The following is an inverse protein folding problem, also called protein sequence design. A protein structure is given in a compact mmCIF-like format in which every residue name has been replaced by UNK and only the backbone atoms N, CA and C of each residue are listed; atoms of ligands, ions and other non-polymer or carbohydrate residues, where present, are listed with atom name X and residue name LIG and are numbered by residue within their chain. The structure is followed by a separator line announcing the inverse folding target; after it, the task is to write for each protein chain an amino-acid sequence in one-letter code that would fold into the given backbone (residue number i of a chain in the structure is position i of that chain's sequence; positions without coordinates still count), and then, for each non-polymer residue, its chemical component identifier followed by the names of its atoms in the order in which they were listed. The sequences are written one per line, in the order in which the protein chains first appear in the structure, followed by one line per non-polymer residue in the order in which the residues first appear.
data_IF_892364483748
#
_entry.id   IF_892364483748
#
_cell.length_a   1.000
_cell.length_b   1.000
_cell.length_c   1.000
_cell.angle_alpha   90.00
_cell.angle_beta   90.00
_cell.angle_gamma   90.00
#
_symmetry.space_group_name_H-M   'P 1'
#
loop_
_entity.id
_entity.type
_entity.pdbx_description
1 polymer ?
#
# COMPACT_ATOMS: atom_id res chain seq x y z
N UNK A 1 -5.09 3.92 5.70
CA UNK A 1 -3.40 4.64 5.64
C UNK A 1 -3.47 5.01 4.31
N UNK A 2 -3.65 3.79 3.19
CA UNK A 2 -3.43 4.35 1.59
C UNK A 2 -4.54 5.84 1.36
N UNK A 3 -5.40 5.42 1.80
CA UNK A 3 -6.86 6.60 1.19
C UNK A 3 -6.17 7.55 1.79
N UNK A 4 -5.63 7.88 3.16
CA UNK A 4 -5.25 9.19 3.69
C UNK A 4 -3.99 10.01 2.77
N UNK A 5 -2.81 8.65 2.55
CA UNK A 5 -2.11 9.88 1.37
C UNK A 5 -2.66 9.80 0.04
N UNK A 6 -3.61 8.98 -0.01
CA UNK A 6 -3.90 9.52 -1.65
C UNK A 6 -4.88 10.74 -1.55
N UNK A 7 -6.17 10.86 -0.47
CA UNK A 7 -6.33 12.69 -0.25
C UNK A 7 -5.60 13.09 0.45
N UNK A 8 -4.52 13.38 0.99
CA UNK A 8 -3.83 14.46 1.26
C UNK A 8 -2.92 14.90 -0.01
N UNK A 9 -2.76 13.88 -1.06
CA UNK A 9 -2.15 14.06 -2.11
C UNK A 9 -2.98 14.67 -2.93
N UNK A 10 -4.27 14.61 -2.92
CA UNK A 10 -5.25 15.17 -3.81
C UNK A 10 -5.47 17.15 -3.46
N UNK A 11 -5.75 16.99 -2.26
CA UNK A 11 -6.14 17.97 -1.39
C UNK A 11 -4.97 19.18 -1.62
N UNK A 12 -3.25 18.31 -1.54
CA UNK A 12 -2.19 19.30 -1.54
C UNK A 12 -1.37 19.06 -2.28
N UNK A 13 -1.31 18.58 -3.79
CA UNK A 13 -0.48 18.50 -4.72
C UNK A 13 0.03 20.18 -5.26
N UNK A 14 -0.49 20.84 -5.11
CA UNK A 14 -0.24 22.27 -5.73
C UNK A 14 -0.31 22.94 -4.71
N UNK A 15 -0.17 22.49 -3.52
CA UNK A 15 0.42 23.63 -2.62
C UNK A 15 1.97 23.41 -2.18
N UNK A 16 3.02 24.23 -2.19
CA UNK A 16 3.65 24.56 -1.98
C UNK A 16 4.76 24.32 -0.92
N UNK A 17 4.35 24.70 0.76
CA UNK A 17 3.73 24.36 1.62
C UNK A 17 3.89 22.96 2.52
N UNK A 18 3.12 22.27 1.78
CA UNK A 18 2.53 20.63 2.20
C UNK A 18 4.15 20.52 2.42
N UNK A 19 3.91 19.63 3.76
CA UNK A 19 4.98 18.77 4.73
C UNK A 19 4.52 17.37 4.33
N UNK A 20 4.73 16.48 3.51
CA UNK A 20 4.11 15.13 3.35
C UNK A 20 4.92 14.19 4.66
N UNK A 21 5.65 14.39 5.29
CA UNK A 21 5.99 13.44 6.16
C UNK A 21 5.57 14.11 7.21
N UNK A 22 5.87 15.49 8.02
CA UNK A 22 5.34 15.77 9.14
C UNK A 22 3.80 15.48 9.09
N UNK A 23 3.19 16.17 8.00
CA UNK A 23 1.81 16.11 7.78
C UNK A 23 1.03 14.51 7.67
N UNK A 24 1.82 13.82 7.23
CA UNK A 24 1.26 12.46 6.94
C UNK A 24 1.49 10.90 7.13
N UNK A 25 2.82 11.35 6.85
CA UNK A 25 3.65 9.89 6.80
C UNK A 25 4.00 9.78 8.46
N UNK A 26 4.76 10.81 8.95
CA UNK A 26 5.09 10.55 10.52
C UNK A 26 3.73 10.27 11.40
N UNK A 27 2.45 11.09 11.44
CA UNK A 27 1.69 10.25 12.22
C UNK A 27 1.02 9.22 11.97
N UNK A 28 1.24 9.10 10.77
CA UNK A 28 0.55 7.15 10.09
C UNK A 28 1.64 6.45 11.15
N UNK A 29 3.28 6.37 10.57
CA UNK A 29 4.11 6.12 11.34
C UNK A 29 4.26 5.90 13.13
N UNK A 30 3.90 6.73 13.83
CA UNK A 30 3.65 7.06 15.24
C UNK A 30 2.54 6.18 15.99
N UNK A 31 1.37 6.46 14.82
CA UNK A 31 -0.15 5.59 15.01
C UNK A 31 -0.04 4.08 14.68
N UNK A 32 1.14 3.67 13.94
CA UNK A 32 1.53 2.10 14.04
C UNK A 32 2.44 1.85 15.03
N UNK A 33 3.69 2.30 15.12
CA UNK A 33 4.20 2.04 16.12
C UNK A 33 3.48 1.90 17.79
N UNK A 34 2.75 2.83 17.83
CA UNK A 34 2.52 3.15 19.24
C UNK A 34 0.97 2.05 19.65
N UNK A 35 0.37 1.75 18.93
CA UNK A 35 -1.18 2.10 18.96
C UNK A 35 -1.58 0.42 17.77
N UNK A 36 -0.87 -0.02 17.18
CA UNK A 36 -0.84 -1.63 16.26
C UNK A 36 -0.60 -2.67 17.59
N UNK A 37 -1.73 -3.64 17.77
CA UNK A 37 -1.68 -4.67 19.12
C UNK A 37 -0.67 -5.19 18.19
N UNK A 38 -0.20 -5.43 17.05
CA UNK A 38 0.59 -6.27 16.83
C UNK A 38 2.18 -5.77 16.74
N UNK A 39 2.45 -6.04 17.90
CA UNK A 39 4.06 -5.39 18.19
C UNK A 39 5.28 -5.79 17.39
N UNK A 40 5.34 -6.87 16.55
CA UNK A 40 6.30 -7.65 15.60
C UNK A 40 6.22 -6.70 14.45
N UNK A 41 4.60 -6.45 14.09
CA UNK A 41 4.40 -5.56 13.00
C UNK A 41 4.71 -4.41 13.18
N UNK A 42 4.36 -3.98 14.47
CA UNK A 42 4.69 -2.39 14.35
C UNK A 42 6.00 -1.98 14.33
N UNK A 43 7.08 -2.89 15.15
CA UNK A 43 8.10 -3.05 14.77
C UNK A 43 9.11 -3.38 13.59
N UNK A 44 8.32 -3.79 12.52
CA UNK A 44 9.01 -3.98 11.42
C UNK A 44 8.38 -3.07 10.50
N UNK A 45 7.18 -1.87 10.53
CA UNK A 45 7.45 -0.81 10.31
C UNK A 45 7.79 0.38 10.87
N UNK A 46 8.39 0.20 11.34
CA UNK A 46 9.16 1.59 12.36
C UNK A 46 10.89 1.53 12.22
N UNK A 47 11.11 0.14 11.58
CA UNK A 47 12.38 0.07 10.77
C UNK A 47 12.24 0.22 9.55
N UNK A 48 11.31 0.27 8.64
CA UNK A 48 11.07 0.59 7.22
C UNK A 48 10.79 1.91 7.75
N UNK A 49 10.65 2.53 8.47
CA UNK A 49 10.41 4.39 7.81
C UNK A 49 12.12 5.09 8.61
N UNK A 50 12.73 4.36 9.77
CA UNK A 50 13.43 4.88 10.52
C UNK A 50 14.75 4.40 10.28
N UNK A 51 14.68 2.96 10.22
CA UNK A 51 16.49 2.53 9.49
C UNK A 51 16.80 3.10 8.41
N UNK A 52 16.25 3.17 7.46
CA UNK A 52 17.01 3.28 5.96
C UNK A 52 16.58 5.20 5.41
N UNK A 53 16.81 5.85 6.40
CA UNK A 53 16.20 7.07 5.73
C UNK A 53 15.26 7.39 4.69
N UNK A 54 14.40 6.27 5.22
CA UNK A 54 13.47 6.43 3.87
C UNK A 54 12.48 7.62 3.82
N UNK A 55 11.95 7.81 4.91
CA UNK A 55 11.47 9.14 4.82
C UNK A 55 12.27 10.48 4.08
N UNK A 56 13.46 10.55 4.21
CA UNK A 56 13.93 11.65 4.05
C UNK A 56 14.12 11.85 2.89
N UNK A 57 13.68 10.76 1.83
CA UNK A 57 13.75 10.83 0.49
C UNK A 57 12.09 11.46 -0.09
N UNK A 58 10.83 11.58 0.78
CA UNK A 58 9.32 11.88 0.78
C UNK A 58 9.73 13.61 0.62
N UNK A 59 9.84 14.31 -0.52
CA UNK A 59 9.69 15.65 -0.62
C UNK A 59 8.68 16.22 -1.29
N UNK A 60 8.14 15.43 -2.04
CA UNK A 60 6.53 15.96 -2.99
C UNK A 60 5.45 15.24 -2.32
N UNK A 61 4.56 15.97 -3.15
CA UNK A 61 2.82 15.12 -2.16
C UNK A 61 2.88 13.78 -2.54
N UNK A 62 3.01 13.27 -4.01
CA UNK A 62 2.80 12.04 -4.08
C UNK A 62 3.77 11.20 -3.70
N UNK A 63 5.38 11.23 -3.42
CA UNK A 63 6.16 10.74 -2.93
C UNK A 63 5.74 10.35 -1.69
N UNK A 64 4.42 10.70 -0.52
CA UNK A 64 3.72 9.97 0.49
C UNK A 64 3.06 8.73 0.14
N UNK A 65 2.54 8.63 -1.10
CA UNK A 65 1.50 8.25 -1.32
C UNK A 65 2.61 6.30 -2.32
N UNK A 66 3.77 6.73 -2.82
CA UNK A 66 4.41 6.01 -3.33
C UNK A 66 5.37 4.92 -2.28
N UNK A 67 5.89 5.73 -1.17
CA UNK A 67 6.41 5.52 -0.10
C UNK A 67 5.40 4.52 0.74
N UNK A 68 4.74 4.93 1.28
CA UNK A 68 3.24 3.61 1.67
C UNK A 68 3.28 2.51 0.97
N UNK A 69 2.94 2.62 -0.53
CA UNK A 69 2.87 1.67 -1.15
C UNK A 69 4.21 0.49 -1.53
N UNK A 70 5.02 1.25 -1.76
CA UNK A 70 6.77 0.12 -1.92
C UNK A 70 6.76 -0.14 -0.10
N UNK A 71 6.37 0.68 0.79
CA UNK A 71 6.58 0.18 2.25
C UNK A 71 5.78 -1.77 2.49
N UNK A 72 4.44 -1.09 1.51
CA UNK A 72 3.69 -2.23 1.82
C UNK A 72 3.34 -3.49 0.92
N UNK A 73 4.53 -3.10 -0.14
CA UNK A 73 4.91 -3.93 -1.05
C UNK A 73 5.98 -4.44 -0.39
N UNK A 74 6.97 -4.20 0.12
CA UNK A 74 8.13 -5.01 1.26
C UNK A 74 7.29 -5.49 2.17
N UNK A 75 6.23 -5.52 2.85
CA UNK A 75 5.54 -6.05 4.03
C UNK A 75 5.07 -7.43 3.31
N UNK A 76 3.88 -7.24 1.86
CA UNK A 76 3.76 -8.21 1.49
C UNK A 76 4.82 -9.57 0.28
N UNK A 77 6.07 -8.86 0.32
CA UNK A 77 7.03 -9.96 -0.51
C UNK A 77 7.72 -10.38 0.91
N UNK A 78 7.94 -10.05 2.28
CA UNK A 78 8.35 -10.53 3.41
C UNK A 78 7.46 -11.74 4.07
N UNK A 79 6.35 -11.56 3.65
CA UNK A 79 5.02 -12.15 4.19
C UNK A 79 4.28 -13.09 3.22
N UNK A 80 4.55 -13.33 2.25
CA UNK A 80 4.51 -14.70 1.11
C UNK A 80 4.94 -15.63 1.60
N UNK A 81 4.01 -16.78 1.50
CA UNK A 81 4.07 -18.29 2.02
C UNK A 81 4.36 -18.05 3.44
N UNK A 82 4.94 -17.11 4.27
CA UNK A 82 4.79 -16.81 5.88
C UNK A 82 3.63 -17.97 6.45
N UNK A 83 3.66 -18.66 7.40
CA UNK A 83 2.56 -19.45 7.98
C UNK A 83 1.40 -18.42 8.77
N UNK A 84 1.44 -17.21 9.16
CA UNK A 84 0.39 -16.39 8.87
C UNK A 84 -0.16 -16.02 8.00
N UNK A 85 0.25 -16.25 6.48
CA UNK A 85 -0.60 -15.80 5.44
C UNK A 85 -2.25 -16.61 5.13
N UNK A 86 -3.05 -16.29 4.71
CA UNK A 86 -3.89 -16.74 4.54
C UNK A 86 -4.21 -17.13 3.17
N UNK A 87 -4.10 -18.64 3.09
CA UNK A 87 -4.40 -18.93 1.81
C UNK A 87 -5.49 -18.56 0.71
N UNK A 88 -6.98 -18.23 1.35
CA UNK A 88 -7.54 -17.47 0.32
C UNK A 88 -7.35 -16.23 -0.52
N UNK A 89 -6.10 -15.17 0.45
CA UNK A 89 -5.84 -14.23 0.00
C UNK A 89 -4.06 -14.03 0.16
N UNK A 90 -3.29 -14.42 -0.42
CA UNK A 90 -2.01 -14.79 -0.97
C UNK A 90 -1.35 -13.27 -1.04
N UNK A 91 -0.32 -13.14 -0.28
CA UNK A 91 0.32 -11.91 -0.51
C UNK A 91 1.34 -11.62 -1.67
N UNK A 92 0.90 -11.05 -1.98
CA UNK A 92 1.38 -10.40 -3.68
C UNK A 92 1.91 -9.09 -3.84
N UNK A 93 2.78 -8.72 -4.79
CA UNK A 93 2.79 -7.27 -5.30
C UNK A 93 1.59 -7.03 -5.91
N UNK A 94 1.46 -5.10 -5.17
CA UNK A 94 0.15 -4.91 -5.78
C UNK A 94 0.55 -3.45 -6.28
N UNK A 95 -0.13 -3.22 -7.77
CA UNK A 95 -1.06 -3.73 -7.90
C UNK A 95 -0.74 -5.47 -8.70
N UNK A 96 -1.41 -6.12 -8.45
CA UNK A 96 -1.38 -7.44 -10.07
C UNK A 96 -1.89 -6.44 -10.96
N UNK A 97 -1.27 -7.36 -12.36
CA UNK A 97 -1.34 -6.84 -13.74
C UNK A 97 -3.10 -7.15 -13.59
N UNK A 98 -3.78 -8.05 -13.46
CA UNK A 98 -4.84 -8.18 -13.34
C UNK A 98 -5.97 -6.64 -13.29
N UNK A 99 -5.55 -5.68 -12.41
CA UNK A 99 -6.38 -4.92 -11.91
C UNK A 99 -5.23 -3.07 -12.61
N UNK A 100 -4.18 -3.65 -12.93
CA UNK A 100 -3.37 -2.24 -13.41
C UNK A 100 -2.57 -2.66 -14.45
N UNK A 101 -3.14 -3.53 -15.61
CA UNK A 101 -1.92 -4.16 -16.90
C UNK A 101 -1.01 -2.83 -16.93
N UNK A 102 -0.95 -1.74 -16.89
CA UNK A 102 0.14 -0.51 -17.15
C UNK A 102 0.55 -0.10 -16.11
N UNK A 103 0.70 -0.43 -15.04
CA UNK A 103 1.39 -0.23 -13.48
C UNK A 103 2.61 -1.27 -13.96
N UNK A 104 3.34 -2.28 -14.24
CA UNK A 104 4.53 -2.78 -14.73
C UNK A 104 5.03 -2.78 -15.86
N UNK A 105 6.10 -3.22 -16.43
CA UNK A 105 6.52 -3.03 -17.85
C UNK A 105 8.09 -4.41 -17.39
N UNK A 106 7.82 -5.73 -18.24
CA UNK A 106 8.46 -6.68 -18.03
C UNK A 106 9.15 -6.93 -16.45
N UNK A 107 8.06 -6.79 -15.77
CA UNK A 107 7.93 -7.31 -13.99
C UNK A 107 8.73 -6.03 -13.52
N UNK A 108 8.65 -4.71 -14.15
CA UNK A 108 9.28 -3.40 -13.23
C UNK A 108 8.37 -2.86 -13.08
N UNK A 109 7.87 -2.17 -12.14
CA UNK A 109 6.63 -1.32 -11.34
C UNK A 109 7.26 0.21 -12.12
N UNK A 110 6.40 0.85 -13.23
CA UNK A 110 6.44 2.06 -13.06
C UNK A 110 5.69 3.00 -12.72
N UNK A 111 5.84 3.95 -11.30
CA UNK A 111 5.44 4.40 -10.82
C UNK A 111 4.53 5.65 -10.66
N UNK A 112 4.59 6.33 -12.25
CA UNK A 112 3.67 7.28 -12.59
C UNK A 112 2.42 6.47 -12.57
N UNK A 113 2.33 5.27 -13.18
CA UNK A 113 1.12 4.28 -13.61
C UNK A 113 0.93 3.76 -12.30
N UNK A 114 1.76 3.46 -11.49
CA UNK A 114 0.50 3.09 -10.18
C UNK A 114 0.68 3.89 -9.28
N UNK A 115 0.79 5.22 -9.14
CA UNK A 115 0.45 6.82 -8.83
C UNK A 115 -0.80 7.03 -9.22
N UNK A 116 -1.18 6.61 -10.48
CA UNK A 116 -2.17 7.01 -11.37
C UNK A 116 -3.54 5.97 -10.34
N UNK A 117 -3.47 4.63 -10.19
CA UNK A 117 -3.83 3.71 -10.21
C UNK A 117 -3.97 3.94 -8.85
N UNK A 118 -3.34 4.19 -8.07
CA UNK A 118 -3.47 4.47 -6.34
C UNK A 118 -4.34 5.45 -6.11
N UNK A 119 -4.58 6.61 -6.47
CA UNK A 119 -5.17 7.62 -6.49
C UNK A 119 -6.70 7.09 -7.33
N UNK A 120 -7.29 6.26 -8.69
CA UNK A 120 -8.33 5.94 -8.20
C UNK A 120 -8.47 5.01 -7.50
N UNK A 121 -8.23 3.65 -7.65
CA UNK A 121 -8.50 2.59 -6.41
C UNK A 121 -9.02 3.00 -5.23
N UNK A 122 -8.10 4.27 -4.96
CA UNK A 122 -8.32 4.78 -3.23
C UNK A 122 -9.83 6.20 -2.94
N UNK A 123 -9.82 6.48 -4.33
CA UNK A 123 -11.20 7.97 -4.50
C UNK A 123 -12.28 7.02 -5.00
N UNK A 124 -11.88 6.18 -5.59
CA UNK A 124 -13.10 4.89 -6.26
C UNK A 124 -13.64 4.07 -5.41
N UNK A 125 -13.44 3.93 -3.69
CA UNK A 125 -13.27 2.48 -3.23
C UNK A 125 -15.07 2.29 -3.19
N UNK A 126 -15.09 1.44 -3.84
CA UNK A 126 -16.48 0.14 -3.64
C UNK A 126 -16.16 -1.02 -2.87
N UNK A 127 -17.26 -1.87 -2.87
CA UNK A 127 -16.21 -3.19 -2.55
C UNK A 127 -16.44 -4.01 -3.94
N UNK A 128 -15.25 -4.19 -3.80
CA UNK A 128 -14.06 -5.15 -4.82
C UNK A 128 -14.82 -6.40 -4.31
N UNK A 129 -16.14 -6.57 -5.67
CA UNK A 129 -17.66 -7.50 -5.07
C UNK A 129 -16.65 -8.92 -5.21
N UNK A 130 -17.09 -9.49 -4.26
CA UNK A 130 -16.15 -10.44 -4.14
C UNK A 130 -17.34 -11.89 -4.66
N UNK A 131 -16.84 -11.65 -5.99
CA UNK A 131 -17.29 -12.43 -6.49
C UNK A 131 -15.98 -13.94 -6.74
N UNK A 132 -16.97 -14.67 -5.79
CA UNK A 132 -17.34 -16.30 -6.28
C UNK A 132 -15.64 -17.27 -6.29
N UNK A 133 -15.07 -17.37 -5.36
CA UNK A 133 -13.96 -18.32 -5.25
C UNK A 133 -14.82 -20.01 -4.32
N UNK A 134 -16.76 -19.75 -5.12
CA UNK A 134 -17.52 -20.99 -5.14
C UNK A 134 -17.48 -21.86 -6.18
N UNK A 135 -16.90 -22.05 -6.58
CA UNK A 135 -16.93 -23.31 -7.92
C UNK A 135 -16.31 -24.52 -7.18
N UNK A 136 -16.86 -25.26 -6.49
CA UNK A 136 -16.48 -26.74 -6.09
C UNK A 136 -17.85 -26.99 -5.05
N UNK A 137 -19.22 -27.03 -5.44
CA UNK A 137 -20.24 -27.40 -4.88
C UNK A 137 -21.61 -27.99 -5.64
N UNK A 138 -21.04 -29.11 -7.07
CA UNK A 138 -22.13 -29.38 -7.79
C UNK A 138 -21.25 -30.43 -9.09
N UNK A 139 -20.87 -31.23 -8.09
CA UNK A 139 -20.48 -32.65 -8.86
C UNK A 139 -20.32 -33.77 -7.57
N UNK A 140 -21.03 -33.71 -7.49
CA UNK A 140 -22.07 -35.43 -6.32
C UNK A 140 -23.60 -35.34 -7.37
N UNK A 141 -23.65 -36.24 -8.14
CA UNK A 141 -24.59 -37.05 -8.72
C UNK A 141 -24.50 -38.06 -9.61
#
# INVERSE_FOLDING_TARGET
MHAVTVQAYLDEKDNPNFKPVVEVLEPIHQFIYRYLSCEICAKNFHKMAVDTNALSHVTRSEDAVLWLWRAHNSANKRLSKDASEDPSYPKRQFPPDAICHDCQQNGVFLEEKVLSFMIRYYTDIRTDGVVASFVFETLFN
#
